data_IF_234976245987
#
_entry.id   IF_234976245987
#
_cell.length_a   1.000
_cell.length_b   1.000
_cell.length_c   1.000
_cell.angle_alpha   90.00
_cell.angle_beta   90.00
_cell.angle_gamma   90.00
#
_symmetry.space_group_name_H-M   'P 1'
#
loop_
_entity.id
_entity.type
_entity.pdbx_description
1 polymer ?
#
# COMPACT_ATOMS: atom_id res chain seq x y z
N UNK A 1 25.56 41.79 4.25
CA UNK A 1 26.67 40.37 5.21
C UNK A 1 25.27 39.93 4.48
N UNK A 2 25.33 38.41 4.68
CA UNK A 2 24.69 37.33 4.48
C UNK A 2 24.87 36.45 5.60
N UNK A 3 24.36 36.42 6.09
CA UNK A 3 23.83 34.97 7.50
C UNK A 3 23.80 34.24 7.48
N UNK A 4 24.57 33.01 7.75
CA UNK A 4 24.28 31.62 7.98
C UNK A 4 22.57 31.23 7.88
N UNK A 5 22.20 30.25 7.34
CA UNK A 5 21.14 29.22 7.42
C UNK A 5 21.50 27.72 8.01
N UNK A 6 22.86 27.68 8.14
CA UNK A 6 23.30 26.09 7.96
C UNK A 6 23.75 25.21 9.01
N UNK A 7 22.26 25.72 10.28
CA UNK A 7 22.72 25.43 11.82
C UNK A 7 21.09 23.99 11.72
N UNK A 8 20.36 23.48 11.04
CA UNK A 8 19.08 22.91 11.47
C UNK A 8 19.30 21.36 10.90
N UNK A 9 20.22 21.51 9.89
CA UNK A 9 20.61 19.82 9.09
C UNK A 9 21.80 18.97 9.80
N UNK A 10 21.96 19.48 11.09
CA UNK A 10 23.63 19.34 11.67
C UNK A 10 22.92 17.96 12.35
N UNK A 11 22.37 17.18 12.71
CA UNK A 11 21.80 16.07 14.04
C UNK A 11 21.15 14.61 12.94
N UNK A 12 21.07 15.14 11.90
CA UNK A 12 20.99 13.86 11.08
C UNK A 12 22.03 12.80 10.25
N UNK A 13 22.21 11.28 10.79
CA UNK A 13 23.26 10.40 10.42
C UNK A 13 23.22 10.20 8.55
N UNK A 14 23.01 11.24 7.90
CA UNK A 14 22.99 10.88 6.63
C UNK A 14 23.76 11.13 5.62
N UNK A 15 24.88 11.74 5.91
CA UNK A 15 25.85 12.67 5.75
C UNK A 15 26.60 12.19 4.08
N UNK A 16 26.88 10.74 4.16
CA UNK A 16 27.39 9.90 2.98
C UNK A 16 27.04 9.25 2.20
N UNK A 17 25.16 9.37 2.30
CA UNK A 17 24.77 9.11 1.44
C UNK A 17 24.57 9.32 -0.14
N UNK A 18 25.84 10.38 -0.53
CA UNK A 18 25.54 11.28 -1.72
C UNK A 18 25.86 10.68 -3.09
N UNK A 19 26.65 9.11 -3.23
CA UNK A 19 27.15 9.11 -4.27
C UNK A 19 26.61 7.92 -5.44
N UNK A 20 26.41 6.80 -5.29
CA UNK A 20 25.89 5.92 -6.24
C UNK A 20 24.34 5.24 -5.33
N UNK A 21 23.77 4.97 -6.61
CA UNK A 21 22.17 4.32 -6.43
C UNK A 21 21.28 5.23 -6.02
N UNK A 22 19.67 4.79 -6.41
CA UNK A 22 18.77 5.66 -6.05
C UNK A 22 18.35 6.44 -7.14
N UNK A 23 17.41 6.23 -8.29
CA UNK A 23 17.07 6.67 -9.10
C UNK A 23 15.43 6.12 -9.30
N UNK A 24 14.68 5.15 -8.52
CA UNK A 24 13.65 4.50 -8.99
C UNK A 24 12.32 4.81 -8.81
N UNK A 25 12.31 5.97 -7.85
CA UNK A 25 11.36 7.12 -8.22
C UNK A 25 11.49 7.47 -9.47
N UNK A 26 12.28 8.41 -9.81
CA UNK A 26 12.65 9.00 -10.72
C UNK A 26 12.12 8.32 -12.36
N UNK A 27 12.85 7.00 -12.53
CA UNK A 27 12.44 5.98 -13.89
C UNK A 27 11.46 5.78 -13.78
N UNK A 28 10.85 5.26 -12.08
CA UNK A 28 9.46 4.45 -11.82
C UNK A 28 8.30 5.59 -12.44
N UNK A 29 8.57 6.95 -11.56
CA UNK A 29 7.57 8.10 -12.28
C UNK A 29 7.41 8.18 -13.58
N UNK A 30 8.41 7.94 -14.43
CA UNK A 30 8.76 8.37 -15.33
C UNK A 30 8.24 7.44 -16.72
N UNK A 31 8.14 6.21 -16.17
CA UNK A 31 7.56 4.90 -16.77
C UNK A 31 5.94 4.81 -16.62
N UNK A 32 5.42 4.99 -15.71
CA UNK A 32 4.03 5.48 -15.15
C UNK A 32 3.31 5.84 -16.81
N UNK A 33 2.63 5.38 -16.61
CA UNK A 33 1.11 5.49 -17.81
C UNK A 33 0.40 6.87 -17.15
N UNK A 34 -0.27 8.13 -17.77
CA UNK A 34 -1.27 8.57 -16.98
C UNK A 34 -2.75 7.94 -16.18
N UNK A 35 -2.90 6.86 -16.81
CA UNK A 35 -4.21 6.32 -16.08
C UNK A 35 -3.43 5.50 -14.85
N UNK A 36 -2.09 4.86 -14.95
CA UNK A 36 -1.21 4.66 -13.37
C UNK A 36 -1.16 5.20 -12.46
N UNK A 37 -0.19 6.91 -12.97
CA UNK A 37 -0.28 7.73 -12.18
C UNK A 37 -1.35 8.42 -11.37
N UNK A 38 -2.32 7.89 -12.18
CA UNK A 38 -3.62 8.38 -11.73
C UNK A 38 -4.31 8.01 -10.76
N UNK A 39 -4.25 6.19 -10.88
CA UNK A 39 -4.65 5.27 -9.90
C UNK A 39 -4.18 5.08 -8.66
N UNK A 40 -2.48 5.56 -8.60
CA UNK A 40 -1.74 5.65 -7.27
C UNK A 40 -2.16 6.80 -6.68
N UNK A 41 -2.32 8.18 -7.47
CA UNK A 41 -2.90 9.59 -6.71
C UNK A 41 -3.85 9.37 -6.38
N UNK A 42 -5.16 8.64 -7.05
CA UNK A 42 -6.43 8.05 -6.13
C UNK A 42 -6.08 7.36 -4.92
N UNK A 43 -5.68 6.76 -4.60
CA UNK A 43 -5.81 5.78 -4.14
C UNK A 43 -4.51 6.31 -2.31
N UNK A 44 -3.31 7.24 -3.13
CA UNK A 44 -3.10 8.13 -2.21
C UNK A 44 -3.89 9.32 -1.15
N UNK A 45 -4.71 9.72 -2.06
CA UNK A 45 -5.85 10.54 -1.91
C UNK A 45 -6.86 10.21 -0.97
N UNK A 46 -7.27 9.26 -1.01
CA UNK A 46 -8.50 8.84 -0.80
C UNK A 46 -8.37 8.54 1.03
N UNK A 47 -7.18 7.76 1.19
CA UNK A 47 -6.99 7.21 2.57
C UNK A 47 -6.76 8.22 3.10
N UNK A 48 -5.26 9.59 2.97
CA UNK A 48 -5.18 10.01 3.76
C UNK A 48 -5.78 10.50 5.23
N UNK A 49 -5.24 10.62 6.50
CA UNK A 49 -5.80 10.40 7.62
C UNK A 49 -6.46 11.96 7.55
N UNK A 50 -5.68 13.17 7.02
CA UNK A 50 -5.54 14.57 7.38
C UNK A 50 -6.82 14.94 6.11
N UNK A 51 -7.25 14.75 5.19
CA UNK A 51 -8.01 14.27 3.79
C UNK A 51 -9.30 14.16 4.82
N UNK A 52 -9.52 12.65 5.59
CA UNK A 52 -10.46 11.72 6.40
C UNK A 52 -10.85 12.98 7.38
N UNK A 53 -9.86 13.82 8.01
CA UNK A 53 -9.85 14.44 9.45
C UNK A 53 -10.77 15.96 8.84
N UNK A 54 -10.50 16.42 7.65
CA UNK A 54 -10.33 17.97 6.88
C UNK A 54 -11.96 18.09 6.33
N UNK A 55 -12.50 17.27 5.93
CA UNK A 55 -13.73 16.94 5.60
C UNK A 55 -14.89 17.06 6.49
N UNK A 56 -14.10 17.19 8.06
CA UNK A 56 -15.09 17.99 8.83
C UNK A 56 -16.07 19.00 8.97
N UNK A 57 -15.40 19.61 8.07
CA UNK A 57 -15.77 21.36 7.71
C UNK A 57 -17.07 21.50 6.56
N UNK A 58 -17.73 20.44 6.05
CA UNK A 58 -18.71 20.42 4.88
C UNK A 58 -19.34 18.81 4.95
N UNK A 59 -20.84 19.39 4.96
CA UNK A 59 -22.13 18.38 5.16
C UNK A 59 -22.27 16.81 4.65
N UNK A 60 -20.58 16.79 4.18
CA UNK A 60 -20.81 15.57 3.27
C UNK A 60 -20.16 14.11 3.97
N UNK A 61 -19.85 14.43 5.04
CA UNK A 61 -19.33 13.28 5.74
C UNK A 61 -20.71 12.54 6.79
N UNK A 62 -21.84 12.28 5.92
CA UNK A 62 -22.60 11.06 6.89
C UNK A 62 -22.23 9.98 6.29
N UNK A 63 -21.45 9.74 5.64
CA UNK A 63 -20.66 8.44 4.79
C UNK A 63 -19.35 7.74 4.65
N UNK A 64 -18.53 8.16 5.60
CA UNK A 64 -17.79 7.17 6.23
C UNK A 64 -17.41 6.48 8.13
N UNK A 65 -18.36 5.69 8.33
CA UNK A 65 -18.48 4.49 9.29
C UNK A 65 -18.15 3.02 8.82
N UNK A 66 -19.86 2.76 8.83
CA UNK A 66 -20.43 1.06 8.20
C UNK A 66 -19.55 0.64 7.39
N UNK A 67 -19.32 0.36 6.03
CA UNK A 67 -18.59 -0.50 5.47
C UNK A 67 -17.46 -0.81 5.67
N UNK A 68 -16.31 0.39 6.00
CA UNK A 68 -14.83 0.21 6.45
C UNK A 68 -14.75 -0.45 7.49
N UNK A 69 -15.69 -0.27 9.26
CA UNK A 69 -16.39 -1.22 10.34
C UNK A 69 -16.64 -2.37 9.88
N UNK A 70 -17.35 -2.81 8.79
CA UNK A 70 -17.66 -3.79 8.68
C UNK A 70 -16.75 -4.80 7.85
N UNK A 71 -15.97 -3.91 6.95
CA UNK A 71 -14.92 -4.53 6.05
C UNK A 71 -13.81 -5.26 7.70
N UNK A 72 -13.37 -4.44 8.52
CA UNK A 72 -12.54 -4.55 9.50
C UNK A 72 -13.21 -5.79 10.39
N UNK A 73 -14.05 -5.52 10.61
CA UNK A 73 -15.27 -6.32 11.77
C UNK A 73 -14.95 -7.87 10.74
N UNK A 74 -15.35 -8.10 9.50
CA UNK A 74 -15.07 -9.37 8.63
C UNK A 74 -13.73 -10.00 8.80
N UNK A 75 -12.75 -8.87 8.68
CA UNK A 75 -11.55 -9.67 8.95
C UNK A 75 -11.26 -9.33 10.35
N UNK A 76 -11.72 -9.40 11.77
CA UNK A 76 -11.18 -9.34 12.50
C UNK A 76 -12.24 -10.58 13.61
N UNK A 77 -13.16 -10.81 12.73
CA UNK A 77 -13.82 -11.94 13.64
C UNK A 77 -13.58 -13.67 13.92
N UNK A 78 -12.49 -13.59 13.66
CA UNK A 78 -11.42 -14.59 13.11
C UNK A 78 -10.11 -14.49 14.41
N UNK A 79 -9.73 -13.62 15.21
CA UNK A 79 -8.73 -13.34 16.23
C UNK A 79 -9.33 -13.97 17.32
N UNK A 80 -8.55 -13.89 18.09
CA UNK A 80 -8.72 -14.27 19.73
C UNK A 80 -9.68 -13.55 20.59
N UNK A 81 -10.10 -13.94 21.16
CA UNK A 81 -11.19 -13.33 22.40
C UNK A 81 -10.85 -11.98 23.01
N UNK A 82 -9.53 -12.24 22.86
CA UNK A 82 -9.14 -10.65 23.94
C UNK A 82 -8.55 -9.85 23.00
N UNK A 83 -8.97 -9.60 21.54
CA UNK A 83 -8.67 -8.55 20.51
C UNK A 83 -9.94 -8.17 20.32
N UNK A 84 -10.54 -8.99 20.04
CA UNK A 84 -12.23 -8.77 20.00
C UNK A 84 -13.11 -7.80 20.63
N UNK A 85 -12.36 -8.18 22.13
CA UNK A 85 -13.37 -7.01 23.40
C UNK A 85 -12.64 -5.69 23.40
N UNK A 86 -11.52 -5.81 22.62
CA UNK A 86 -10.57 -4.15 22.56
C UNK A 86 -11.31 -3.18 21.41
N UNK A 87 -11.68 -4.12 20.66
CA UNK A 87 -12.05 -3.58 19.23
C UNK A 87 -13.95 -3.23 18.68
N UNK A 88 -14.16 -4.28 20.11
CA UNK A 88 -15.82 -3.59 20.04
C UNK A 88 -15.74 -2.27 20.59
N UNK A 89 -14.61 -2.17 22.14
CA UNK A 89 -15.17 -0.83 22.66
C UNK A 89 -14.40 -0.15 22.14
N UNK A 90 -13.40 0.23 21.19
CA UNK A 90 -13.08 1.23 19.86
C UNK A 90 -14.49 1.29 19.02
N UNK A 91 -15.06 0.32 18.31
CA UNK A 91 -16.26 0.62 17.83
C UNK A 91 -17.47 1.10 18.33
N UNK A 92 -17.42 0.96 19.99
CA UNK A 92 -18.40 1.82 20.93
C UNK A 92 -17.89 3.36 21.02
N UNK A 93 -16.34 3.57 20.76
CA UNK A 93 -16.00 4.97 20.99
C UNK A 93 -16.18 5.89 19.97
N UNK A 94 -16.43 5.70 18.97
CA UNK A 94 -15.90 6.42 17.57
C UNK A 94 -17.24 6.46 16.80
N UNK A 95 -17.42 7.47 16.09
CA UNK A 95 -19.09 7.82 15.17
C UNK A 95 -18.73 8.23 14.00
N UNK A 96 -19.08 7.92 12.91
CA UNK A 96 -18.69 8.34 11.17
C UNK A 96 -19.89 8.09 9.95
N UNK A 97 -20.80 7.87 10.54
CA UNK A 97 -21.40 6.85 9.50
C UNK A 97 -21.22 6.45 8.10
N UNK A 98 -20.99 5.14 7.19
CA UNK A 98 -20.46 4.73 5.86
C UNK A 98 -21.25 4.92 4.90
N UNK A 99 -20.98 5.40 3.17
CA UNK A 99 -21.44 4.31 2.34
C UNK A 99 -19.98 4.82 0.95
N UNK A 100 -19.10 5.15 1.15
CA UNK A 100 -18.24 6.08 0.77
C UNK A 100 -16.79 6.27 -0.23
N UNK A 101 -16.14 5.22 0.00
CA UNK A 101 -14.74 4.68 0.01
C UNK A 101 -14.94 4.61 -1.62
N UNK A 102 -15.19 3.78 -2.59
CA UNK A 102 -15.46 3.86 -3.67
C UNK A 102 -16.31 4.96 -4.27
N UNK A 103 -17.55 5.79 -3.51
CA UNK A 103 -17.63 6.83 -4.47
C UNK A 103 -16.55 8.32 -4.01
N UNK A 104 -15.55 7.98 -2.76
CA UNK A 104 -14.45 9.17 -2.91
C UNK A 104 -13.07 8.79 -3.81
N UNK A 105 -13.21 7.68 -4.18
CA UNK A 105 -12.27 7.09 -5.26
C UNK A 105 -13.00 7.19 -6.52
N UNK A 106 -13.89 7.22 -6.88
CA UNK A 106 -14.63 7.59 -8.41
C UNK A 106 -14.45 9.31 -8.50
N UNK A 107 -15.05 9.94 -7.47
CA UNK A 107 -15.08 11.49 -7.20
C UNK A 107 -13.57 12.04 -7.69
N UNK A 108 -12.59 11.25 -6.73
CA UNK A 108 -11.33 12.15 -7.28
C UNK A 108 -10.47 11.42 -8.78
N UNK A 109 -11.24 10.47 -8.84
CA UNK A 109 -10.79 9.63 -10.25
C UNK A 109 -11.98 10.61 -11.42
N UNK A 110 -13.27 10.33 -10.96
CA UNK A 110 -13.46 12.23 -11.95
C UNK A 110 -13.17 13.50 -12.00
N UNK A 111 -12.27 14.20 -10.75
CA UNK A 111 -11.37 15.09 -10.65
C UNK A 111 -10.31 14.82 -11.71
N UNK A 112 -9.88 14.26 -11.84
CA UNK A 112 -8.57 13.90 -12.44
C UNK A 112 -8.65 13.33 -13.77
N UNK A 113 -9.57 12.67 -13.92
CA UNK A 113 -9.37 12.13 -15.55
C UNK A 113 -9.40 13.17 -16.06
N UNK A 114 -9.46 14.41 -16.04
CA UNK A 114 -9.41 15.71 -17.33
C UNK A 114 -8.12 16.03 -17.52
N UNK A 115 -7.41 15.87 -16.76
CA UNK A 115 -5.90 16.06 -16.45
C UNK A 115 -5.08 15.41 -17.22
N UNK A 116 -3.65 16.28 -17.79
CA UNK A 116 -2.81 16.48 -18.57
C UNK A 116 -1.79 15.04 -17.90
N UNK A 117 -1.09 14.16 -18.67
CA UNK A 117 -0.75 12.76 -18.07
C UNK A 117 0.63 13.52 -16.80
N UNK A 118 1.30 14.60 -17.50
CA UNK A 118 2.48 15.54 -16.61
C UNK A 118 1.92 16.10 -15.55
N UNK A 119 0.73 16.18 -15.35
CA UNK A 119 0.07 17.57 -14.67
C UNK A 119 -0.61 16.32 -13.31
N UNK A 120 -0.48 15.33 -13.94
CA UNK A 120 -1.51 14.07 -12.85
C UNK A 120 -0.12 13.38 -12.17
N UNK A 121 1.37 13.19 -12.57
CA UNK A 121 2.69 13.21 -12.33
C UNK A 121 2.85 14.27 -11.06
N UNK A 122 2.74 15.60 -11.26
CA UNK A 122 3.36 16.56 -10.73
C UNK A 122 2.14 17.05 -9.57
N UNK A 123 1.02 16.62 -9.79
CA UNK A 123 0.33 16.13 -8.51
C UNK A 123 0.33 14.64 -7.63
N UNK A 124 1.20 13.85 -8.07
CA UNK A 124 1.29 12.73 -7.50
C UNK A 124 2.82 13.01 -6.84
N UNK A 125 3.41 13.99 -7.20
CA UNK A 125 4.79 14.34 -6.32
C UNK A 125 4.52 15.13 -5.40
N UNK A 126 3.29 16.22 -5.68
CA UNK A 126 2.85 16.87 -3.86
C UNK A 126 2.54 16.22 -2.77
N UNK A 127 1.82 15.22 -3.74
CA UNK A 127 0.99 13.98 -2.52
C UNK A 127 1.84 13.24 -1.98
N UNK A 128 2.79 12.93 -2.70
CA UNK A 128 3.78 12.46 -1.99
C UNK A 128 4.85 13.19 -0.61
N UNK A 129 4.97 14.36 -1.49
CA UNK A 129 5.88 15.15 -0.52
C UNK A 129 5.15 15.58 0.56
N UNK A 130 3.42 15.81 0.65
CA UNK A 130 2.62 16.08 1.62
C UNK A 130 2.96 14.88 2.74
N UNK A 131 2.79 13.59 2.00
CA UNK A 131 2.67 12.65 3.13
C UNK A 131 4.27 12.41 3.89
N UNK A 132 4.94 12.46 3.23
CA UNK A 132 6.66 12.61 3.75
C UNK A 132 6.53 14.04 4.74
N UNK A 133 5.66 14.70 5.14
CA UNK A 133 5.78 16.19 5.92
C UNK A 133 6.23 17.44 5.32
N UNK A 134 6.51 17.45 4.13
CA UNK A 134 6.99 18.54 3.48
C UNK A 134 5.75 19.75 2.75
N UNK A 135 6.43 21.22 3.02
CA UNK A 135 5.48 21.87 2.66
C UNK A 135 5.27 22.44 1.49
N UNK A 136 6.66 22.02 0.51
CA UNK A 136 7.02 22.52 -0.37
C UNK A 136 7.49 21.11 -1.49
N UNK A 137 6.90 20.72 -2.59
CA UNK A 137 7.57 19.44 -3.70
C UNK A 137 9.13 19.77 -3.67
N UNK A 138 9.69 18.85 -2.82
CA UNK A 138 11.28 18.94 -2.97
C UNK A 138 11.63 18.51 -4.68
N UNK A 139 13.00 18.81 -4.69
CA UNK A 139 13.74 18.54 -6.20
C UNK A 139 13.54 16.26 -6.01
N UNK A 140 13.36 15.67 -6.96
CA UNK A 140 12.90 14.33 -7.00
C UNK A 140 13.82 13.63 -5.96
N UNK A 141 15.12 13.65 -5.66
CA UNK A 141 16.18 12.66 -5.17
C UNK A 141 15.96 12.75 -4.21
N UNK A 142 15.31 14.69 -3.55
CA UNK A 142 15.01 15.06 -2.03
C UNK A 142 14.28 14.30 -1.97
N UNK A 143 12.75 14.10 -2.51
CA UNK A 143 11.79 13.72 -2.38
C UNK A 143 11.43 12.04 -1.91
N UNK A 144 12.32 11.48 -2.90
CA UNK A 144 12.96 9.83 -2.69
C UNK A 144 13.77 8.95 -1.75
N UNK A 145 14.66 10.13 -1.21
CA UNK A 145 15.75 10.24 0.02
C UNK A 145 14.89 10.03 1.56
N UNK A 146 13.60 11.15 1.33
CA UNK A 146 13.14 11.54 2.37
C UNK A 146 11.60 10.44 2.69
N UNK A 147 10.88 9.91 1.34
CA UNK A 147 10.59 9.14 1.44
C UNK A 147 11.15 7.18 2.32
N UNK A 148 12.15 7.27 1.40
CA UNK A 148 12.76 6.24 1.85
C UNK A 148 13.32 5.88 3.42
N UNK A 149 13.81 7.51 4.25
CA UNK A 149 13.74 7.80 5.41
C UNK A 149 12.77 7.56 6.14
N UNK A 150 11.46 7.93 6.06
CA UNK A 150 10.40 8.38 6.67
C UNK A 150 10.04 6.65 6.38
N UNK A 151 10.03 5.90 5.82
CA UNK A 151 9.50 4.05 5.82
C UNK A 151 11.02 3.64 6.25
N UNK A 152 11.89 3.70 5.82
CA UNK A 152 12.84 2.58 6.77
C UNK A 152 13.10 2.89 8.61
N UNK A 153 12.44 4.67 8.95
CA UNK A 153 12.28 4.46 10.07
C UNK A 153 11.28 3.70 10.91
N UNK A 154 9.81 3.92 10.51
CA UNK A 154 8.99 3.10 10.57
C UNK A 154 9.05 1.12 10.60
N UNK A 155 9.46 0.81 9.73
CA UNK A 155 9.77 -0.21 9.37
C UNK A 155 10.87 -0.75 10.18
N UNK A 156 11.67 -0.35 10.84
CA UNK A 156 12.89 -0.17 11.53
C UNK A 156 13.77 -1.40 10.98
N UNK A 157 13.81 -0.41 9.28
CA UNK A 157 15.16 -0.64 8.85
C UNK A 157 16.32 -0.24 8.99
N UNK A 158 17.78 -0.87 9.44
CA UNK A 158 18.97 -0.42 9.62
C UNK A 158 19.23 0.14 7.95
N UNK A 159 19.80 1.57 8.48
CA UNK A 159 20.05 2.31 7.24
C UNK A 159 21.58 2.24 7.25
N UNK A 160 22.66 2.11 8.24
CA UNK A 160 23.73 2.60 8.42
C UNK A 160 24.90 1.73 7.90
N UNK A 161 25.59 2.50 6.91
CA UNK A 161 26.70 2.36 6.38
C UNK A 161 26.17 0.91 4.93
N UNK A 162 24.79 1.29 4.51
CA UNK A 162 23.66 0.64 3.43
C UNK A 162 23.66 1.35 2.19
N UNK A 163 23.90 0.79 1.73
CA UNK A 163 23.63 1.66 -0.25
C UNK A 163 21.68 1.72 -0.14
N UNK A 164 21.32 3.15 -0.93
CA UNK A 164 20.01 3.21 -0.93
C UNK A 164 19.29 2.05 -1.72
N UNK A 165 19.97 1.31 -3.02
CA UNK A 165 19.16 0.02 -3.11
C UNK A 165 19.11 -0.70 -2.10
N UNK A 166 19.70 -0.93 -1.25
CA UNK A 166 20.00 -2.49 -0.23
C UNK A 166 18.64 -2.00 1.04
N UNK A 167 18.42 -0.36 1.36
CA UNK A 167 17.53 -0.59 1.80
C UNK A 167 16.21 0.00 1.09
N UNK A 168 15.54 0.35 0.36
CA UNK A 168 14.88 0.25 -1.18
C UNK A 168 14.53 -1.32 -1.17
N UNK A 169 15.43 -2.23 -1.26
CA UNK A 169 15.03 -3.83 -1.47
C UNK A 169 14.67 -4.28 -0.40
N UNK A 170 15.15 -3.92 0.96
CA UNK A 170 14.45 -4.22 2.11
C UNK A 170 12.93 -3.71 2.32
N UNK A 171 12.84 -2.34 1.65
CA UNK A 171 11.67 -1.80 2.43
C UNK A 171 10.50 -2.71 1.45
N UNK A 172 10.93 -2.87 0.18
CA UNK A 172 10.09 -4.01 -1.23
C UNK A 172 9.91 -4.85 -0.36
N UNK A 173 10.50 -5.96 0.19
CA UNK A 173 10.94 -7.28 0.67
C UNK A 173 9.63 -7.03 2.09
N UNK A 174 9.73 -5.62 2.56
CA UNK A 174 9.09 -6.15 3.94
C UNK A 174 7.48 -6.11 4.22
N UNK A 175 7.15 -4.95 2.77
CA UNK A 175 5.78 -4.50 2.51
C UNK A 175 4.80 -5.71 1.73
N UNK A 176 5.80 -6.30 0.91
CA UNK A 176 5.42 -7.54 -0.21
C UNK A 176 5.21 -8.49 1.07
N UNK A 177 5.87 -8.91 1.80
CA UNK A 177 5.87 -9.68 2.93
C UNK A 177 4.46 -9.89 3.67
N UNK A 178 4.55 -8.41 4.44
CA UNK A 178 3.16 -7.66 4.75
C UNK A 178 2.28 -8.09 4.41
N UNK A 179 1.87 -7.39 3.24
CA UNK A 179 0.76 -7.82 1.87
C UNK A 179 0.54 -9.17 1.89
N UNK A 180 1.54 -10.49 1.77
CA UNK A 180 1.37 -11.73 1.78
C UNK A 180 0.54 -12.31 2.75
N UNK A 181 1.42 -11.92 3.97
CA UNK A 181 0.70 -12.32 4.99
C UNK A 181 -0.40 -12.28 5.67
N UNK A 182 -1.07 -11.06 5.57
CA UNK A 182 -2.33 -10.25 5.10
C UNK A 182 -2.99 -11.15 4.22
N UNK A 183 -2.51 -11.36 3.33
CA UNK A 183 -4.01 -12.22 2.30
C UNK A 183 -3.83 -13.71 2.77
N UNK A 184 -2.56 -14.56 3.29
CA UNK A 184 -2.66 -15.64 3.73
C UNK A 184 -3.31 -16.02 5.05
N UNK A 185 -2.97 -14.77 6.02
CA UNK A 185 -4.20 -14.68 7.24
C UNK A 185 -5.90 -15.08 6.85
N UNK A 186 -5.91 -14.09 5.43
CA UNK A 186 -7.69 -14.19 5.16
C UNK A 186 -7.95 -15.22 4.62
N UNK A 187 -7.05 -15.73 4.09
CA UNK A 187 -7.76 -16.90 3.38
C UNK A 187 -7.73 -18.44 3.99
N UNK A 188 -6.91 -18.32 5.11
CA UNK A 188 -7.11 -19.28 6.15
C UNK A 188 -8.34 -19.66 7.08
N UNK A 189 -8.97 -18.10 6.75
CA UNK A 189 -10.38 -17.56 7.72
C UNK A 189 -11.49 -17.85 7.03
N UNK A 190 -11.54 -17.40 5.30
CA UNK A 190 -12.98 -18.13 4.89
C UNK A 190 -13.62 -19.23 4.99
N UNK A 191 -15.22 -18.72 4.89
CA UNK A 191 -15.91 -19.92 4.88
C UNK A 191 -15.89 -20.56 3.42
N UNK A 192 -16.41 -22.02 3.30
CA UNK A 192 -16.60 -22.58 1.93
C UNK A 192 -17.21 -21.55 1.03
N UNK A 193 -18.45 -20.55 0.93
CA UNK A 193 -18.89 -19.80 0.32
C UNK A 193 -18.36 -18.60 -0.32
N UNK A 194 -17.28 -18.21 0.64
CA UNK A 194 -16.32 -17.44 0.43
C UNK A 194 -15.02 -17.75 0.21
N UNK A 195 -14.73 -18.47 0.34
CA UNK A 195 -13.43 -19.43 -0.55
C UNK A 195 -14.13 -19.65 -2.28
N UNK A 196 -14.96 -19.99 -2.61
CA UNK A 196 -15.75 -20.19 -4.23
C UNK A 196 -15.29 -18.90 -4.56
N UNK A 197 -15.77 -17.34 -4.00
CA UNK A 197 -15.90 -16.23 -4.65
C UNK A 197 -14.57 -16.04 -4.51
N UNK A 198 -13.88 -16.14 -4.19
CA UNK A 198 -12.03 -16.11 -4.27
C UNK A 198 -11.36 -16.91 -5.24
N UNK A 199 -12.02 -18.10 -5.16
CA UNK A 199 -11.96 -18.70 -6.71
C UNK A 199 -12.33 -17.98 -8.02
N UNK A 200 -14.04 -17.93 -8.24
CA UNK A 200 -14.00 -17.15 -9.35
C UNK A 200 -13.75 -15.79 -9.64
N UNK A 201 -13.14 -14.61 -8.64
CA UNK A 201 -12.66 -13.76 -8.75
C UNK A 201 -11.46 -13.86 -8.86
N UNK A 202 -10.44 -14.68 -8.96
CA UNK A 202 -9.46 -14.92 -9.02
C UNK A 202 -8.86 -15.94 -10.64
N UNK A 203 -10.03 -16.41 -10.97
CA UNK A 203 -10.64 -17.05 -12.63
C UNK A 203 -10.73 -15.88 -13.03
N UNK A 204 -11.30 -14.98 -12.73
CA UNK A 204 -11.66 -14.10 -13.50
C UNK A 204 -10.14 -12.82 -13.90
N UNK A 205 -9.13 -12.79 -12.97
CA UNK A 205 -8.07 -12.18 -12.83
C UNK A 205 -7.38 -13.25 -14.26
N UNK A 206 -7.29 -14.86 -13.72
CA UNK A 206 -6.22 -15.38 -14.29
C UNK A 206 -6.47 -15.48 -16.39
N UNK A 207 -7.90 -15.73 -16.38
CA UNK A 207 -8.47 -15.09 -17.58
C UNK A 207 -8.30 -14.06 -18.34
N UNK A 208 -8.06 -13.01 -17.62
CA UNK A 208 -7.96 -11.30 -18.39
C UNK A 208 -6.21 -11.34 -18.84
N UNK A 209 -5.46 -12.49 -18.35
CA UNK A 209 -4.04 -12.08 -18.28
C UNK A 209 -3.74 -12.00 -19.83
N UNK A 210 -2.47 -12.02 -20.34
CA UNK A 210 -1.90 -12.17 -21.29
C UNK A 210 -1.90 -13.93 -21.41
N UNK A 211 -1.08 -14.62 -22.35
CA UNK A 211 -0.78 -16.50 -22.11
C UNK A 211 1.07 -15.91 -21.69
N UNK A 212 1.89 -15.38 -21.78
CA UNK A 212 2.89 -14.68 -21.59
C UNK A 212 3.20 -14.39 -20.22
N UNK A 213 2.23 -13.60 -19.45
CA UNK A 213 1.83 -13.50 -18.03
C UNK A 213 1.80 -14.85 -17.33
N UNK A 214 1.11 -15.79 -17.79
CA UNK A 214 -0.01 -16.66 -16.78
C UNK A 214 1.48 -17.97 -17.04
N UNK A 215 2.52 -17.78 -18.12
CA UNK A 215 3.33 -18.62 -17.99
C UNK A 215 4.50 -18.18 -17.43
N UNK A 216 5.07 -17.07 -17.26
CA UNK A 216 5.44 -16.73 -16.33
C UNK A 216 5.33 -16.82 -14.62
N UNK A 217 4.04 -16.88 -14.58
CA UNK A 217 3.29 -17.28 -12.99
C UNK A 217 3.49 -18.78 -12.97
N UNK A 218 2.87 -19.55 -13.75
CA UNK A 218 3.04 -20.91 -13.89
C UNK A 218 4.81 -21.55 -13.79
N UNK A 219 5.42 -20.69 -14.04
CA UNK A 219 7.39 -21.18 -14.33
C UNK A 219 7.47 -20.81 -13.15
N UNK A 220 7.41 -19.56 -12.19
CA UNK A 220 7.85 -18.96 -10.94
C UNK A 220 7.33 -19.70 -9.93
N UNK A 221 6.06 -19.86 -9.72
CA UNK A 221 5.30 -20.44 -8.86
C UNK A 221 5.66 -22.38 -8.82
N UNK A 222 6.22 -22.36 -9.92
CA UNK A 222 7.11 -23.58 -10.34
C UNK A 222 5.10 -25.11 -10.36
N UNK A 223 4.41 -24.69 -11.14
CA UNK A 223 2.99 -25.17 -11.53
C UNK A 223 3.06 -26.02 -12.33
N UNK A 224 2.45 -26.85 -12.63
CA UNK A 224 2.43 -28.39 -13.85
C UNK A 224 1.29 -27.69 -14.48
N UNK A 225 0.19 -26.71 -14.36
CA UNK A 225 -0.87 -25.99 -14.45
C UNK A 225 -1.59 -24.08 -13.65
N UNK A 226 -1.88 -23.98 -14.45
CA UNK A 226 -2.31 -22.32 -13.61
C UNK A 226 -3.81 -22.74 -13.54
N UNK A 227 -4.41 -22.95 -12.31
CA UNK A 227 -6.15 -22.66 -11.64
C UNK A 227 -6.04 -21.73 -10.88
N UNK A 228 -6.86 -21.36 -10.77
CA UNK A 228 -7.22 -20.51 -9.36
C UNK A 228 -6.77 -21.29 -7.90
N UNK A 229 -6.99 -22.45 -7.92
CA UNK A 229 -6.75 -23.45 -6.63
C UNK A 229 -5.69 -23.57 -6.59
N UNK A 230 -4.52 -23.83 -7.41
CA UNK A 230 -3.00 -24.01 -7.06
C UNK A 230 -2.48 -22.72 -6.83
N UNK A 231 -3.08 -21.64 -7.41
CA UNK A 231 -2.68 -20.55 -7.26
C UNK A 231 -3.10 -20.11 -5.56
N UNK A 232 -4.51 -20.39 -5.06
CA UNK A 232 -4.51 -19.87 -3.85
C UNK A 232 -3.60 -20.88 -2.90
N UNK A 233 -4.03 -22.19 -3.44
CA UNK A 233 -3.00 -23.60 -2.79
C UNK A 233 -1.22 -23.10 -2.34
N UNK A 234 -1.03 -22.46 -3.39
CA UNK A 234 0.68 -21.76 -3.20
C UNK A 234 0.36 -20.60 -2.89
N UNK A 235 -0.53 -19.05 -2.22
CA UNK A 235 -0.43 -18.13 -1.49
C UNK A 235 -0.50 -18.98 -0.09
N UNK A 236 -1.47 -19.27 0.19
CA UNK A 236 -1.93 -20.16 1.37
C UNK A 236 -0.40 -20.63 2.21
N UNK A 237 0.18 -21.97 1.50
CA UNK A 237 1.32 -22.32 1.88
C UNK A 237 2.58 -21.87 1.72
N UNK A 238 2.91 -20.78 0.88
CA UNK A 238 4.38 -20.18 0.38
C UNK A 238 4.27 -18.90 0.38
N UNK A 239 3.18 -17.96 0.66
CA UNK A 239 3.16 -16.36 0.47
C UNK A 239 4.09 -15.82 1.49
N UNK A 240 4.74 -15.99 1.94
CA UNK A 240 6.08 -15.39 2.88
C UNK A 240 7.30 -15.85 2.03
N UNK A 241 6.88 -16.63 1.67
CA UNK A 241 8.49 -17.70 1.15
C UNK A 241 8.66 -17.19 -0.49
N UNK A 242 7.36 -16.93 -1.19
CA UNK A 242 7.36 -16.37 -2.30
C UNK A 242 8.28 -14.84 -2.82
N UNK A 243 7.65 -14.13 -1.87
CA UNK A 243 8.22 -12.87 -1.58
C UNK A 243 10.11 -13.02 -1.51
N UNK A 244 10.22 -14.03 -0.50
CA UNK A 244 11.35 -14.46 -0.75
C UNK A 244 12.26 -14.74 -1.62
N UNK A 245 11.82 -15.34 -2.65
CA UNK A 245 12.50 -15.61 -3.50
C UNK A 245 12.06 -14.90 -4.80
N UNK A 246 10.97 -13.76 -4.51
CA UNK A 246 11.25 -12.73 -5.97
C UNK A 246 12.01 -11.45 -5.29
N UNK A 247 12.47 -11.53 -4.45
CA UNK A 247 13.87 -10.88 -4.02
C UNK A 247 14.95 -11.36 -4.14
N UNK A 248 15.03 -12.24 -4.87
CA UNK A 248 16.58 -13.02 -5.30
C UNK A 248 17.54 -11.94 -6.37
N UNK A 249 18.57 -12.54 -6.59
CA UNK A 249 19.58 -12.01 -7.42
C UNK A 249 18.51 -12.76 -9.09
N UNK A 250 17.62 -11.83 -9.74
CA UNK A 250 17.67 -12.03 -10.89
C UNK A 250 16.97 -11.12 -11.73
N UNK A 251 15.91 -11.22 -12.58
CA UNK A 251 14.96 -10.51 -13.25
C UNK A 251 13.52 -11.29 -12.78
N UNK A 252 13.97 -12.35 -12.40
CA UNK A 252 12.97 -13.32 -11.87
C UNK A 252 11.50 -12.93 -10.99
N UNK A 253 10.35 -12.82 -10.38
CA UNK A 253 10.02 -12.27 -9.68
C UNK A 253 8.26 -11.82 -10.11
N UNK A 254 8.10 -11.16 -11.67
CA UNK A 254 7.28 -10.88 -12.01
C UNK A 254 6.11 -10.99 -12.19
N UNK A 255 6.00 -13.24 -12.39
CA UNK A 255 4.66 -13.97 -11.81
C UNK A 255 4.50 -13.76 -10.44
N UNK A 256 5.58 -14.02 -9.60
CA UNK A 256 5.08 -13.52 -8.11
C UNK A 256 4.34 -12.66 -7.68
N UNK A 257 4.63 -11.10 -8.10
CA UNK A 257 4.03 -10.19 -7.92
C UNK A 257 2.56 -10.10 -8.71
N UNK A 258 2.25 -10.54 -10.03
CA UNK A 258 1.48 -10.84 -10.63
C UNK A 258 0.28 -11.71 -9.53
N UNK A 259 0.83 -12.82 -9.08
CA UNK A 259 0.66 -13.85 -8.22
C UNK A 259 -0.26 -13.00 -6.93
N UNK A 260 0.68 -11.88 -6.11
CA UNK A 260 0.26 -11.52 -4.85
C UNK A 260 -1.05 -10.52 -5.52
N UNK A 261 -0.60 -9.63 -6.60
CA UNK A 261 -1.45 -8.52 -6.91
C UNK A 261 -3.29 -9.44 -7.14
N UNK A 262 -3.38 -10.66 -8.24
CA UNK A 262 -4.27 -10.90 -8.48
C UNK A 262 -5.38 -11.42 -7.14
N UNK A 263 -4.52 -12.34 -6.30
CA UNK A 263 -4.66 -12.41 -4.92
C UNK A 263 -5.34 -11.68 -4.04
N UNK A 264 -4.34 -9.96 -3.80
CA UNK A 264 -5.08 -9.20 -3.17
C UNK A 264 -6.52 -8.70 -4.15
N UNK A 265 -6.62 -8.50 -5.18
CA UNK A 265 -7.88 -8.15 -6.17
C UNK A 265 -9.00 -9.46 -5.57
N UNK A 266 -8.78 -10.61 -5.59
CA UNK A 266 -9.78 -11.41 -5.17
C UNK A 266 -9.98 -11.45 -4.16
N UNK A 267 -9.65 -11.72 -2.88
CA UNK A 267 -9.57 -11.45 -1.74
C UNK A 267 -10.43 -10.56 -1.28
N UNK A 268 -9.49 -9.29 -1.43
CA UNK A 268 -10.46 -7.70 -1.21
C UNK A 268 -11.82 -8.04 -1.89
N UNK A 269 -11.84 -8.08 -3.36
CA UNK A 269 -12.82 -7.90 -4.09
C UNK A 269 -14.58 -9.04 -3.23
N UNK A 270 -13.56 -10.05 -2.77
CA UNK A 270 -15.07 -10.91 -2.42
C UNK A 270 -15.65 -10.66 -0.82
N UNK A 271 -14.20 -9.81 -0.12
CA UNK A 271 -14.67 -8.85 1.03
C UNK A 271 -15.03 -7.97 1.25
N UNK A 272 -14.93 -6.87 0.02
CA UNK A 272 -15.17 -5.60 0.47
C UNK A 272 -16.85 -5.91 -0.47
N UNK A 273 -16.62 -6.65 -1.52
CA UNK A 273 -18.16 -6.42 -2.58
C UNK A 273 -17.80 -5.60 -3.45
N UNK A 274 -16.60 -4.57 -3.26
CA UNK A 274 -16.64 -3.29 -4.53
C UNK A 274 -15.43 -3.56 -5.84
N UNK A 275 -15.36 -3.56 -6.37
CA UNK A 275 -14.39 -4.04 -7.26
C UNK A 275 -13.18 -2.98 -8.60
N UNK A 276 -12.06 -2.64 -7.79
CA UNK A 276 -11.40 -1.50 -7.66
C UNK A 276 -10.01 -1.67 -8.57
N UNK A 277 -8.81 -0.93 -8.78
CA UNK A 277 -7.61 -0.73 -9.62
C UNK A 277 -6.86 -1.72 -7.96
N UNK A 278 -5.64 -2.32 -8.21
CA UNK A 278 -4.55 -3.20 -7.02
C UNK A 278 -4.05 -1.83 -6.58
N UNK A 279 -4.16 -0.63 -6.84
CA UNK A 279 -3.44 0.76 -6.16
C UNK A 279 -4.65 1.04 -5.14
N UNK A 280 -6.13 0.83 -5.09
CA UNK A 280 -6.89 0.82 -4.27
C UNK A 280 -6.84 0.51 -3.09
N UNK A 281 -6.95 -1.52 -3.50
CA UNK A 281 -6.83 -2.35 -2.46
C UNK A 281 -5.32 -2.29 -1.79
N UNK A 282 -4.25 -2.58 -2.00
CA UNK A 282 -2.75 -2.25 -1.52
C UNK A 282 -2.55 -0.98 -0.47
N UNK A 283 -3.54 0.06 -0.62
CA UNK A 283 -3.61 0.90 0.06
C UNK A 283 -4.90 0.87 0.90
N UNK A 284 -5.78 -0.03 0.81
CA UNK A 284 -6.74 -0.70 1.96
C UNK A 284 -6.04 -1.74 2.63
N UNK A 285 -5.39 -2.35 2.35
CA UNK A 285 -4.71 -3.96 3.16
C UNK A 285 -3.70 -2.35 3.94
N UNK A 286 -3.14 -1.54 3.77
CA UNK A 286 -2.40 -0.81 4.74
C UNK A 286 -3.15 0.11 5.26
N UNK A 287 -4.37 0.42 5.24
CA UNK A 287 -5.23 1.22 6.32
C UNK A 287 -5.96 0.05 7.06
N UNK A 288 -6.40 -0.61 7.04
CA UNK A 288 -7.03 -2.07 7.34
C UNK A 288 -5.58 -2.37 8.72
N UNK A 289 -4.02 -2.42 8.29
CA UNK A 289 -2.93 -3.49 9.02
C UNK A 289 -3.04 -2.01 9.87
N UNK A 290 -2.76 -0.49 9.51
CA UNK A 290 -3.10 -0.08 10.65
C UNK A 290 -4.59 0.33 11.66
N UNK A 291 -5.63 -0.21 10.89
CA UNK A 291 -6.23 0.19 11.62
C UNK A 291 -6.27 -0.94 13.32
N UNK A 292 -5.98 -2.23 12.62
CA UNK A 292 -6.02 -3.64 13.24
C UNK A 292 -4.57 -3.91 13.77
N UNK A 293 -3.52 -2.67 13.96
CA UNK A 293 -2.29 -2.47 14.31
C UNK A 293 -2.53 -2.28 15.43
N UNK A 294 -1.20 -2.27 16.42
CA UNK A 294 -1.62 -2.03 17.85
C UNK A 294 -1.35 -0.10 18.09
N UNK A 295 -0.93 0.54 17.17
CA UNK A 295 -0.79 1.83 17.14
C UNK A 295 -2.61 2.65 16.76
N UNK A 296 -2.75 1.90 15.83
CA UNK A 296 -4.46 1.95 15.61
C UNK A 296 -5.12 2.11 16.49
N UNK A 297 -5.17 0.95 17.50
CA UNK A 297 -6.24 0.35 18.23
C UNK A 297 -5.99 1.09 19.43
N UNK A 298 -4.33 1.75 19.76
CA UNK A 298 -3.82 2.68 21.18
C UNK A 298 -4.83 3.90 20.54
N UNK A 299 -4.73 4.33 19.64
CA UNK A 299 -5.80 5.75 19.13
C UNK A 299 -7.33 5.44 19.63
N UNK A 300 -7.55 5.00 19.18
CA UNK A 300 -9.53 4.57 19.05
C UNK A 300 -9.96 3.89 20.23
N UNK A 301 -9.04 3.18 20.88
CA UNK A 301 -8.70 2.93 22.10
C UNK A 301 -8.86 3.98 23.88
N UNK A 302 -7.88 4.41 23.71
CA UNK A 302 -6.85 5.35 25.03
C UNK A 302 -7.88 6.45 24.51
N UNK A 303 -8.26 7.26 23.34
CA UNK A 303 -8.19 8.28 22.93
C UNK A 303 -7.02 9.05 22.93
N UNK A 304 -6.44 9.06 21.73
CA UNK A 304 -5.26 9.17 21.41
C UNK A 304 -4.91 10.73 21.45
N UNK A 305 -4.16 11.32 23.04
CA UNK A 305 -3.26 12.08 22.93
C UNK A 305 -2.68 12.50 21.90
N UNK A 306 -2.29 13.91 21.73
CA UNK A 306 -1.36 14.35 20.47
C UNK A 306 0.14 13.73 20.56
N UNK A 307 0.44 13.18 21.04
CA UNK A 307 1.63 11.95 20.81
C UNK A 307 1.46 10.73 20.18
N UNK A 308 0.42 10.05 21.03
CA UNK A 308 -0.35 8.47 20.19
C UNK A 308 -0.67 9.37 18.49
N UNK A 309 -1.68 9.89 18.49
CA UNK A 309 -1.98 10.78 17.34
C UNK A 309 -0.90 10.97 16.09
N UNK A 310 0.31 11.66 16.77
CA UNK A 310 1.45 11.86 15.81
C UNK A 310 2.20 11.01 15.23
N UNK A 311 2.45 10.01 16.50
CA UNK A 311 3.24 8.72 16.50
C UNK A 311 2.51 7.23 15.01
N UNK A 312 0.79 7.25 15.39
CA UNK A 312 0.16 6.52 14.69
C UNK A 312 0.00 7.08 13.47
N UNK A 313 0.06 8.74 13.19
CA UNK A 313 -0.48 9.27 11.87
C UNK A 313 0.82 9.09 11.15
N UNK A 314 2.24 8.80 11.28
CA UNK A 314 3.57 8.58 11.10
C UNK A 314 3.17 7.36 10.59
N UNK A 315 3.50 6.27 11.50
CA UNK A 315 3.11 4.93 10.76
C UNK A 315 2.21 4.68 9.74
N UNK A 316 1.39 5.38 10.04
CA UNK A 316 0.42 5.42 8.33
C UNK A 316 0.65 5.80 7.39
N UNK A 317 1.50 7.12 7.41
CA UNK A 317 2.09 7.85 5.80
C UNK A 317 3.12 6.96 5.78
N UNK A 318 4.21 6.56 6.80
CA UNK A 318 5.21 5.60 5.67
C UNK A 318 4.51 4.10 5.30
N UNK A 319 3.50 3.64 5.82
CA UNK A 319 2.75 2.79 5.64
C UNK A 319 2.38 3.16 3.61
N UNK A 320 1.76 4.16 3.13
CA UNK A 320 1.39 5.27 2.41
C UNK A 320 2.64 4.84 1.55
N UNK A 321 3.98 5.26 2.02
CA UNK A 321 4.98 5.79 1.37
C UNK A 321 5.60 4.67 0.64
N UNK A 322 5.33 3.88 1.56
CA UNK A 322 6.34 2.10 1.31
C UNK A 322 4.97 1.91 0.19
N UNK A 323 4.13 1.55 0.17
CA UNK A 323 3.42 0.99 -1.13
C UNK A 323 3.03 2.40 -2.49
N UNK A 324 3.38 3.13 -2.04
CA UNK A 324 3.99 4.04 -2.97
C UNK A 324 5.39 3.72 -3.98
N UNK A 325 6.60 3.61 -3.28
CA UNK A 325 7.67 3.21 -3.68
C UNK A 325 7.49 2.12 -4.49
N UNK A 326 6.67 1.00 -3.51
CA UNK A 326 7.12 -0.33 -4.27
C UNK A 326 6.09 -0.29 -5.29
N UNK A 327 5.15 0.57 -5.79
CA UNK A 327 4.78 0.77 -7.13
C UNK A 327 5.22 1.31 -7.84
N UNK A 328 6.33 2.81 -7.75
CA UNK A 328 7.32 2.61 -8.45
C UNK A 328 8.20 2.22 -8.82
N UNK A 329 9.12 1.11 -8.17
CA UNK A 329 9.99 0.10 -8.25
C UNK A 329 9.28 -1.10 -8.68
N UNK A 330 8.03 -1.19 -9.22
CA UNK A 330 7.34 -2.08 -10.09
C UNK A 330 7.52 -1.84 -11.64
N UNK A 331 7.07 -0.78 -11.23
CA UNK A 331 7.36 -0.16 -12.75
C UNK A 331 8.55 0.21 -13.42
N UNK A 332 9.84 0.69 -12.62
CA UNK A 332 11.05 1.08 -12.51
C UNK A 332 11.41 -0.55 -13.16
N UNK A 333 11.20 -1.65 -12.91
CA UNK A 333 11.78 -2.78 -13.04
C UNK A 333 10.82 -3.88 -14.54
N UNK A 334 9.53 -3.71 -14.18
CA UNK A 334 8.93 -3.99 -14.87
C UNK A 334 8.30 -3.50 -15.81
N UNK A 335 8.38 -2.12 -15.74
CA UNK A 335 6.74 -1.71 -17.19
C UNK A 335 7.02 -1.51 -18.38
N UNK A 336 7.78 -2.88 -18.97
CA UNK A 336 8.13 -2.79 -20.34
C UNK A 336 8.03 -4.77 -20.19
N UNK A 337 6.99 -5.18 -19.71
CA UNK A 337 6.51 -6.31 -19.39
C UNK A 337 5.16 -6.24 -19.97
N UNK A 338 4.51 -5.10 -19.22
CA UNK A 338 2.92 -5.15 -20.04
C UNK A 338 2.33 -4.78 -21.21
N UNK A 339 3.11 -5.52 -22.27
CA UNK A 339 2.79 -5.62 -23.64
C UNK A 339 1.95 -6.68 -24.20
#
# INVERSE_FOLDING_TARGET
MIGNEDSIFSHFPFRDFSRRGGRVFLKGLSKMSGDEALELLVGLRTYQLTRLVRIRGEEKIHSLKEDLFSFAGQLMGRFDEKFSHQVETARKRFDWNVASLEQIAEEERARLKGLEPQEIRNQLRQELAAISGERFSPDEEVLERKMIAEIAEAYKIDTSFRSMEAVEKDIFSRFLRELADRIQNQLAQLKPEETTKVEEKLFESLSKMSESDRDIMKRELNLAELSERQVLNVIRTEGSSLVSRMVGEGQDGYGIYLTLTAATHAVFTTLMGISLPFAFYSAMATLVGFLLGPLGIALITVGGGSYFYKRAQREYNAQLLAFALVSLTVKEKWGQAEV
#
